data_IF_107020441204
#
_entry.id   IF_107020441204
#
_cell.length_a   1.000
_cell.length_b   1.000
_cell.length_c   1.000
_cell.angle_alpha   90.00
_cell.angle_beta   90.00
_cell.angle_gamma   90.00
#
_symmetry.space_group_name_H-M   'P 1'
#
loop_
_entity.id
_entity.type
_entity.pdbx_description
1 polymer ?
#
# COMPACT_ATOMS: atom_id res chain seq x y z
N UNK A 1 8.90 22.03 -7.10
CA UNK A 1 9.03 21.10 -6.26
C UNK A 1 8.95 19.56 -6.88
N UNK A 2 9.60 18.91 -5.79
CA UNK A 2 9.55 17.54 -6.62
C UNK A 2 8.18 16.45 -6.63
N UNK A 3 7.92 16.20 -7.62
CA UNK A 3 6.89 14.96 -7.49
C UNK A 3 7.55 14.02 -7.04
N UNK A 4 6.25 12.83 -6.17
CA UNK A 4 6.63 11.89 -5.64
C UNK A 4 6.84 11.07 -7.15
N UNK A 5 7.34 10.49 -6.99
CA UNK A 5 7.49 9.15 -7.57
C UNK A 5 7.30 7.95 -7.47
N UNK A 6 6.26 6.88 -7.91
CA UNK A 6 6.04 5.49 -7.13
C UNK A 6 6.02 4.75 -8.16
N UNK A 7 5.75 3.70 -8.22
CA UNK A 7 6.08 2.36 -9.01
C UNK A 7 5.22 1.45 -8.44
N UNK A 8 3.87 0.92 -9.06
CA UNK A 8 3.07 -0.23 -8.12
C UNK A 8 3.51 -1.45 -8.82
N UNK A 9 4.67 -2.49 -7.69
CA UNK A 9 5.25 -3.56 -8.38
C UNK A 9 4.70 -4.70 -8.36
N UNK A 10 3.60 -4.50 -7.70
CA UNK A 10 3.09 -5.87 -7.36
C UNK A 10 1.61 -5.63 -6.67
N UNK A 11 0.10 -5.57 -7.21
CA UNK A 11 -1.33 -5.45 -6.26
C UNK A 11 -1.37 -6.80 -5.76
N UNK A 12 -0.94 -6.75 -4.57
CA UNK A 12 -1.43 -7.94 -3.90
C UNK A 12 -2.83 -8.04 -3.60
N UNK A 13 -3.76 -7.16 -3.12
CA UNK A 13 -4.82 -7.60 -2.18
C UNK A 13 -5.68 -5.76 -2.18
N UNK A 14 -6.74 -6.13 -2.21
CA UNK A 14 -7.87 -5.25 -1.52
C UNK A 14 -9.12 -4.88 -0.46
N UNK A 15 -8.38 -4.80 0.88
CA UNK A 15 -9.26 -5.27 1.73
C UNK A 15 -10.41 -4.83 1.83
N UNK A 16 -10.91 -3.30 1.24
CA UNK A 16 -12.03 -2.85 1.86
C UNK A 16 -12.26 -1.85 0.41
N UNK A 17 -13.70 -1.32 0.19
CA UNK A 17 -13.89 -0.39 -0.76
C UNK A 17 -15.14 0.24 0.02
N UNK A 18 -14.46 1.80 -0.23
CA UNK A 18 -15.76 2.80 0.28
C UNK A 18 -16.71 2.78 -0.88
N UNK A 19 -18.45 3.44 -0.55
CA UNK A 19 -19.20 3.57 -1.16
C UNK A 19 -18.95 4.73 -2.47
N UNK A 20 -17.59 5.03 -2.17
CA UNK A 20 -17.24 6.22 -3.08
C UNK A 20 -16.35 5.80 -4.18
N UNK A 21 -16.14 4.43 -3.86
CA UNK A 21 -15.22 3.16 -5.31
C UNK A 21 -13.49 3.61 -5.05
N UNK A 22 -13.45 4.20 -3.73
CA UNK A 22 -12.00 4.47 -3.25
C UNK A 22 -12.02 2.63 -2.57
N UNK A 23 -10.66 2.06 -2.45
CA UNK A 23 -10.10 0.89 -2.02
C UNK A 23 -8.98 1.04 -0.88
N UNK A 24 -8.87 0.64 -0.17
CA UNK A 24 -7.67 0.51 0.93
C UNK A 24 -7.05 -1.21 -0.04
N UNK A 25 -5.89 -0.54 -0.07
CA UNK A 25 -5.09 -2.02 -0.61
C UNK A 25 -3.51 -2.11 0.21
N UNK A 26 -3.57 -2.97 -0.52
CA UNK A 26 -2.51 -3.88 0.02
C UNK A 26 -1.56 -4.02 -1.21
N UNK A 27 -0.65 -3.01 -1.60
CA UNK A 27 0.78 -3.08 -2.60
C UNK A 27 1.78 -3.48 -2.07
N UNK A 28 2.74 -3.76 -3.35
CA UNK A 28 4.45 -3.58 -3.49
C UNK A 28 4.67 -2.40 -3.94
N UNK A 29 5.29 -1.34 -3.74
CA UNK A 29 5.27 -0.16 -4.21
C UNK A 29 7.14 0.12 -3.96
N UNK A 30 7.35 0.68 -5.17
CA UNK A 30 9.11 1.42 -5.32
C UNK A 30 8.35 2.97 -4.91
N UNK A 31 9.06 3.42 -4.49
CA UNK A 31 8.78 5.01 -3.93
C UNK A 31 10.41 5.54 -4.43
N UNK A 32 10.26 6.45 -5.18
CA UNK A 32 11.29 7.42 -5.81
C UNK A 32 12.47 6.40 -6.21
N UNK A 33 12.20 5.40 -6.74
CA UNK A 33 13.02 4.47 -7.71
C UNK A 33 14.01 3.71 -6.19
N UNK A 34 13.48 3.68 -5.15
CA UNK A 34 14.17 2.48 -3.76
C UNK A 34 13.20 1.30 -4.50
N UNK A 35 14.14 0.43 -3.07
CA UNK A 35 13.88 -0.64 -3.09
C UNK A 35 12.25 -0.89 -2.51
N UNK A 36 11.53 -1.64 -3.49
CA UNK A 36 10.28 -1.96 -3.21
C UNK A 36 9.70 -2.05 -2.01
N UNK A 37 8.47 -1.33 -1.05
CA UNK A 37 8.18 -1.78 -0.03
C UNK A 37 6.71 -2.13 -0.04
N UNK A 38 6.37 -2.60 1.36
CA UNK A 38 4.71 -2.67 1.32
C UNK A 38 4.18 -1.87 1.52
N UNK A 39 2.99 -1.50 1.24
CA UNK A 39 2.22 0.05 1.15
C UNK A 39 0.74 -0.33 1.57
N UNK A 40 0.10 -0.02 2.71
CA UNK A 40 -1.41 -0.06 2.98
C UNK A 40 -1.88 1.37 2.87
N UNK A 41 -3.16 1.17 1.82
CA UNK A 41 -3.27 2.69 1.94
C UNK A 41 -4.70 2.70 0.99
N UNK A 42 -5.04 4.20 0.65
CA UNK A 42 -6.54 4.13 0.21
C UNK A 42 -6.26 5.12 -0.96
N UNK A 43 -6.60 4.34 -2.14
CA UNK A 43 -6.58 4.55 -3.39
C UNK A 43 -8.01 5.05 -4.29
N UNK A 44 -7.72 6.08 -4.71
CA UNK A 44 -9.15 6.74 -5.12
C UNK A 44 -9.41 5.58 -6.79
N UNK A 45 -10.59 5.23 -7.37
CA UNK A 45 -10.92 4.93 -8.57
C UNK A 45 -9.72 4.87 -9.60
N UNK A 46 -9.20 4.02 -10.48
CA UNK A 46 -7.95 4.66 -11.75
C UNK A 46 -6.64 4.60 -10.66
N UNK A 47 -6.53 4.62 -9.65
CA UNK A 47 -5.43 5.22 -8.89
C UNK A 47 -5.07 6.38 -9.07
N UNK A 48 -5.68 7.52 -9.60
CA UNK A 48 -5.12 8.92 -9.71
C UNK A 48 -5.21 9.44 -8.74
N UNK A 49 -5.38 9.15 -7.54
CA UNK A 49 -4.85 9.84 -6.29
C UNK A 49 -4.72 8.92 -5.19
N UNK A 50 -3.97 9.27 -4.06
CA UNK A 50 -3.27 8.51 -2.87
C UNK A 50 -4.04 8.76 -2.00
N UNK A 51 -4.79 8.28 -1.07
CA UNK A 51 -5.17 8.66 0.12
C UNK A 51 -3.65 8.43 1.54
N UNK A 52 -4.43 8.11 2.74
CA UNK A 52 -3.94 8.15 3.63
C UNK A 52 -3.68 6.43 3.80
N UNK A 53 -2.21 5.88 4.21
CA UNK A 53 -1.23 4.96 4.63
C UNK A 53 -0.61 4.97 5.68
N UNK A 54 0.52 3.64 4.95
CA UNK A 54 1.28 3.70 5.90
C UNK A 54 2.46 2.55 4.92
N UNK A 55 3.58 2.65 4.70
CA UNK A 55 4.65 1.99 4.22
C UNK A 55 5.29 1.31 5.70
N UNK A 56 5.33 -0.40 4.82
CA UNK A 56 6.07 -1.60 5.62
C UNK A 56 6.91 -2.04 5.06
N UNK A 57 8.40 -1.59 5.67
CA UNK A 57 9.45 -2.68 5.65
C UNK A 57 8.79 -4.18 5.74
N UNK A 58 10.39 -5.26 5.45
CA UNK A 58 9.86 -6.72 5.19
C UNK A 58 9.71 -6.86 6.06
N UNK A 59 10.79 -6.41 6.90
CA UNK A 59 10.52 -6.76 8.38
C UNK A 59 9.40 -6.52 9.32
N UNK A 60 8.75 -5.50 8.78
CA UNK A 60 7.60 -4.80 9.84
C UNK A 60 6.57 -5.88 9.00
N UNK A 61 6.63 -6.08 8.02
CA UNK A 61 5.20 -6.94 7.65
C UNK A 61 5.40 -8.28 8.34
N UNK A 62 6.12 -8.95 8.54
CA UNK A 62 7.23 -10.06 8.59
C UNK A 62 6.32 -10.17 10.36
N UNK A 63 6.72 -9.31 10.80
CA UNK A 63 6.23 -8.90 12.86
C UNK A 63 4.56 -9.25 12.26
N UNK A 64 4.38 -8.04 11.50
CA UNK A 64 2.66 -7.98 11.52
C UNK A 64 1.85 -9.26 11.23
N UNK A 65 2.67 -10.10 10.54
CA UNK A 65 2.18 -11.35 9.84
C UNK A 65 2.10 -12.52 11.20
N UNK A 66 3.14 -12.91 11.69
CA UNK A 66 3.10 -13.20 13.36
C UNK A 66 2.25 -12.81 13.70
N UNK A 67 2.10 -12.03 14.13
CA UNK A 67 0.93 -11.02 14.96
C UNK A 67 0.05 -11.70 14.70
N UNK A 68 -0.33 -11.14 13.33
CA UNK A 68 -1.81 -11.30 13.28
C UNK A 68 -2.41 -13.56 13.28
N UNK A 69 -1.28 -13.89 12.64
CA UNK A 69 -1.96 -15.27 13.17
C UNK A 69 -2.15 -16.12 14.43
N UNK A 70 -2.20 -15.14 15.38
CA UNK A 70 -2.45 -15.40 17.11
C UNK A 70 -3.77 -15.01 17.35
N UNK A 71 -4.74 -14.41 16.58
CA UNK A 71 -5.91 -14.06 16.42
C UNK A 71 -6.97 -15.35 15.92
#
# INVERSE_FOLDING_TARGET
MPEIKFEIKEHIAVLSESVKGWRKELNLISWNGSAPKYDLRDWSPNHEKMGKGITLSLEEVQKLKDILNHF
#
